data_IF_328222694838
#
_entry.id   IF_328222694838
#
_cell.length_a   1.000
_cell.length_b   1.000
_cell.length_c   1.000
_cell.angle_alpha   90.00
_cell.angle_beta   90.00
_cell.angle_gamma   90.00
#
_symmetry.space_group_name_H-M   'P 1'
#
loop_
_entity.id
_entity.type
_entity.pdbx_description
1 polymer ?
#
# COMPACT_ATOMS: atom_id res chain seq x y z
N UNK A 1 12.51 -12.70 5.08
CA UNK A 1 12.48 -11.83 5.37
C UNK A 1 11.67 -10.44 5.67
N UNK A 2 10.40 -11.05 5.89
CA UNK A 2 9.35 -9.92 6.27
C UNK A 2 9.74 -8.60 7.68
N UNK A 3 10.23 -9.97 8.44
CA UNK A 3 10.80 -9.29 10.25
C UNK A 3 12.26 -7.68 9.43
N UNK A 4 12.95 -8.29 8.25
CA UNK A 4 14.31 -7.11 7.81
C UNK A 4 13.26 -6.31 6.83
N UNK A 5 11.98 -6.40 6.38
CA UNK A 5 11.89 -5.49 5.40
C UNK A 5 10.86 -4.32 6.24
N UNK A 6 10.13 -4.74 7.55
CA UNK A 6 9.67 -4.16 8.57
C UNK A 6 11.28 -3.00 9.14
N UNK A 7 12.12 -4.01 9.66
CA UNK A 7 13.42 -3.13 10.26
C UNK A 7 14.03 -2.42 9.35
N UNK A 8 14.05 -2.69 8.11
CA UNK A 8 14.95 -1.56 6.96
C UNK A 8 13.68 -0.44 6.67
N UNK A 9 12.32 -0.27 6.27
CA UNK A 9 11.57 0.47 6.12
C UNK A 9 11.53 1.50 6.89
N UNK A 10 12.04 1.12 7.90
CA UNK A 10 11.92 2.15 9.48
C UNK A 10 13.01 3.46 9.90
N UNK A 11 14.20 2.28 9.15
CA UNK A 11 15.72 2.82 8.99
C UNK A 11 15.93 3.61 7.57
N UNK A 12 15.25 2.64 6.46
CA UNK A 12 15.50 3.83 5.26
C UNK A 12 15.02 5.43 5.26
N UNK A 13 13.87 5.67 5.51
CA UNK A 13 13.56 7.28 5.28
C UNK A 13 15.30 8.19 6.36
N UNK A 14 15.09 7.59 7.11
CA UNK A 14 16.84 8.44 8.10
C UNK A 14 18.01 8.41 7.52
N UNK A 15 18.36 7.13 6.91
CA UNK A 15 19.75 7.02 5.91
C UNK A 15 19.34 7.76 4.43
N UNK A 16 18.20 7.73 4.08
CA UNK A 16 17.85 8.68 3.05
C UNK A 16 18.42 9.71 2.99
N UNK A 17 17.27 10.57 3.91
CA UNK A 17 17.87 11.91 4.58
C UNK A 17 19.49 12.64 4.80
N UNK A 18 20.33 11.50 5.77
CA UNK A 18 21.59 11.70 5.27
C UNK A 18 22.41 11.19 3.98
N UNK A 19 21.63 10.69 3.26
CA UNK A 19 22.56 10.71 2.14
C UNK A 19 21.55 11.58 0.40
N UNK A 20 21.06 12.68 1.15
CA UNK A 20 20.36 13.43 -0.02
C UNK A 20 21.16 13.85 -1.28
N UNK A 21 20.55 13.62 -2.46
CA UNK A 21 21.32 13.91 -3.68
C UNK A 21 22.20 12.30 -3.86
N UNK A 22 21.80 11.70 -3.42
CA UNK A 22 22.72 10.27 -3.96
C UNK A 22 21.82 9.11 -4.58
N UNK A 23 19.83 9.25 -4.40
CA UNK A 23 18.61 8.78 -4.45
C UNK A 23 18.82 7.85 -5.75
N UNK A 24 19.59 8.02 -6.98
CA UNK A 24 19.76 7.33 -7.98
C UNK A 24 20.80 6.24 -7.47
N UNK A 25 21.65 6.54 -6.89
CA UNK A 25 23.18 5.44 -6.38
C UNK A 25 22.31 4.60 -5.01
N UNK A 26 21.44 5.24 -4.22
CA UNK A 26 21.19 4.14 -3.58
C UNK A 26 19.85 3.46 -3.86
N UNK A 27 18.95 3.85 -4.88
CA UNK A 27 18.06 2.86 -6.01
C UNK A 27 19.02 1.44 -6.88
N UNK A 28 20.10 1.75 -7.33
CA UNK A 28 21.02 1.13 -8.25
C UNK A 28 21.55 0.34 -7.08
N UNK A 29 22.11 0.72 -6.03
CA UNK A 29 22.84 -0.08 -4.64
C UNK A 29 21.88 -1.31 -4.30
N UNK A 30 20.49 -0.87 -3.82
CA UNK A 30 19.65 -1.59 -3.56
C UNK A 30 19.19 -2.55 -4.47
N UNK A 31 18.73 -2.35 -6.15
CA UNK A 31 18.82 -3.62 -6.93
C UNK A 31 20.37 -4.25 -7.27
N UNK A 32 21.26 -3.59 -7.32
CA UNK A 32 22.28 -4.41 -6.87
C UNK A 32 22.55 -5.31 -5.92
N UNK A 33 22.08 -5.34 -4.66
CA UNK A 33 22.10 -5.90 -3.33
C UNK A 33 21.07 -7.18 -3.57
N UNK A 34 20.02 -6.56 -4.22
CA UNK A 34 18.82 -7.82 -4.39
C UNK A 34 19.13 -8.53 -5.32
N UNK A 35 20.17 -8.27 -6.26
CA UNK A 35 20.41 -9.58 -7.61
C UNK A 35 21.83 -10.35 -6.67
N UNK A 36 22.22 -9.83 -6.27
CA UNK A 36 23.51 -10.87 -5.64
C UNK A 36 22.93 -11.01 -3.87
N UNK A 37 22.26 -10.91 -3.38
CA UNK A 37 21.93 -11.54 -2.17
C UNK A 37 20.77 -12.56 -2.11
N UNK A 38 19.95 -12.59 -3.57
CA UNK A 38 18.77 -12.95 -4.50
C UNK A 38 19.51 -14.51 -4.80
N UNK A 39 20.42 -14.25 -5.75
CA UNK A 39 21.14 -15.28 -6.50
C UNK A 39 21.80 -15.93 -5.52
N UNK A 40 22.95 -15.24 -5.10
CA UNK A 40 23.85 -15.91 -4.35
C UNK A 40 22.95 -18.08 -3.49
N UNK A 41 21.95 -17.89 -2.91
CA UNK A 41 21.08 -19.24 -2.52
C UNK A 41 21.48 -20.21 -3.38
N UNK A 42 21.45 -20.11 -4.50
CA UNK A 42 21.46 -20.91 -5.75
C UNK A 42 22.80 -21.70 -5.16
N UNK A 43 23.73 -21.21 -4.97
CA UNK A 43 25.31 -22.59 -4.34
C UNK A 43 24.99 -22.90 -2.88
N UNK A 44 24.15 -23.04 -2.82
CA UNK A 44 24.13 -23.21 -1.51
C UNK A 44 22.92 -24.40 -1.00
N UNK A 45 23.18 -25.62 -0.31
CA UNK A 45 22.32 -26.40 -0.60
C UNK A 45 21.90 -27.40 1.30
N UNK A 46 22.68 -26.25 1.56
CA UNK A 46 22.04 -26.11 3.64
C UNK A 46 21.09 -25.18 3.79
N UNK A 47 19.94 -25.95 4.70
CA UNK A 47 19.20 -24.86 5.35
C UNK A 47 19.54 -23.45 5.61
N UNK A 48 20.52 -23.73 6.05
CA UNK A 48 20.58 -22.32 7.38
C UNK A 48 21.69 -21.37 6.53
N UNK A 49 22.29 -21.48 5.79
CA UNK A 49 22.58 -20.54 4.44
C UNK A 49 21.56 -19.88 3.95
N UNK A 50 20.59 -20.65 3.49
CA UNK A 50 19.33 -20.37 2.70
C UNK A 50 18.28 -19.28 3.81
N UNK A 51 18.56 -19.91 4.93
CA UNK A 51 17.57 -18.88 5.55
C UNK A 51 18.03 -17.52 5.72
N UNK A 52 19.49 -17.22 6.61
CA UNK A 52 19.85 -16.15 6.13
C UNK A 52 20.34 -15.06 4.91
N UNK A 53 19.87 -15.91 3.73
CA UNK A 53 19.50 -14.88 2.64
C UNK A 53 18.92 -14.46 2.55
N UNK A 54 17.58 -15.48 2.64
CA UNK A 54 16.14 -14.98 2.69
C UNK A 54 15.58 -13.78 3.85
N UNK A 55 16.35 -14.11 4.90
CA UNK A 55 16.38 -12.60 5.94
C UNK A 55 16.84 -11.22 4.94
N UNK A 56 18.04 -11.61 4.42
CA UNK A 56 18.84 -10.50 4.04
C UNK A 56 18.32 -9.97 2.76
N UNK A 57 17.49 -10.92 2.17
CA UNK A 57 16.90 -10.20 0.99
C UNK A 57 15.81 -9.00 0.76
N UNK A 58 15.55 -9.44 2.59
CA UNK A 58 13.90 -8.26 2.78
C UNK A 58 14.80 -6.70 3.11
N UNK A 59 16.37 -6.43 3.41
CA UNK A 59 16.85 -5.18 3.48
C UNK A 59 16.76 -4.47 2.29
N UNK A 60 17.21 -5.20 0.80
CA UNK A 60 17.01 -4.40 -0.53
C UNK A 60 15.76 -3.66 -0.83
N UNK A 61 15.14 -4.87 -0.28
CA UNK A 61 13.43 -4.61 -0.92
C UNK A 61 12.86 -3.15 -0.06
N UNK A 62 13.61 -3.52 1.20
CA UNK A 62 12.56 -1.90 2.11
C UNK A 62 13.36 -0.82 1.75
N UNK A 63 14.64 -0.71 0.88
CA UNK A 63 14.88 0.43 0.56
C UNK A 63 14.03 1.04 -1.07
N UNK A 64 13.68 -0.16 -1.26
CA UNK A 64 12.83 0.07 -2.99
C UNK A 64 11.73 1.11 -2.73
N UNK A 65 11.17 0.25 -1.95
CA UNK A 65 9.65 1.18 -2.19
C UNK A 65 9.47 2.88 -2.10
N UNK A 66 10.73 3.42 -0.97
CA UNK A 66 10.86 4.99 -0.87
C UNK A 66 11.29 5.37 -1.81
N UNK A 67 12.14 4.79 -2.40
CA UNK A 67 13.05 5.12 -3.75
C UNK A 67 12.64 5.70 -4.90
N UNK A 68 11.31 4.77 -4.95
CA UNK A 68 10.60 4.47 -6.24
C UNK A 68 9.41 5.34 -6.21
N UNK A 69 8.87 5.72 -4.67
CA UNK A 69 8.06 6.47 -5.12
C UNK A 69 8.34 7.99 -4.93
N UNK A 70 9.18 8.27 -3.84
CA UNK A 70 10.61 9.70 -4.23
C UNK A 70 10.44 9.79 -5.57
N UNK A 71 11.18 8.92 -6.43
CA UNK A 71 11.56 9.46 -7.63
C UNK A 71 9.92 9.15 -8.83
N UNK A 72 9.10 8.90 -8.40
CA UNK A 72 7.78 9.25 -8.93
C UNK A 72 7.21 10.43 -8.90
N UNK A 73 7.55 10.93 -7.42
CA UNK A 73 6.85 12.26 -7.42
C UNK A 73 8.01 13.72 -7.83
N UNK A 74 9.27 13.09 -7.84
CA UNK A 74 10.22 14.26 -8.63
C UNK A 74 10.20 14.23 -10.52
N UNK A 75 9.41 13.45 -10.82
CA UNK A 75 9.95 13.35 -11.95
C UNK A 75 8.68 13.58 -12.82
N UNK A 76 7.27 13.63 -12.04
CA UNK A 76 5.67 13.45 -12.74
C UNK A 76 5.04 14.95 -11.94
N UNK A 77 4.28 15.61 -13.20
CA UNK A 77 3.79 16.46 -13.10
C UNK A 77 2.31 16.00 -12.14
N UNK A 78 1.25 16.25 -11.13
CA UNK A 78 0.25 16.36 -10.46
C UNK A 78 -1.04 14.94 -11.65
N UNK A 79 -0.91 15.63 -12.74
CA UNK A 79 -1.91 15.18 -13.64
C UNK A 79 -1.55 14.00 -14.25
N UNK A 80 -0.04 13.85 -14.29
CA UNK A 80 0.22 12.59 -15.29
C UNK A 80 0.55 11.74 -13.72
N UNK A 81 0.93 11.78 -12.51
CA UNK A 81 1.00 10.96 -11.59
C UNK A 81 -0.04 9.41 -11.45
N UNK A 82 -1.02 9.84 -11.89
CA UNK A 82 -2.04 9.02 -11.71
C UNK A 82 -2.35 8.15 -13.05
N UNK A 83 -1.85 8.32 -14.50
CA UNK A 83 -1.23 7.52 -15.34
C UNK A 83 -0.23 6.66 -14.89
N UNK A 84 0.97 6.84 -15.06
CA UNK A 84 2.21 6.65 -14.64
C UNK A 84 2.00 5.39 -13.50
N UNK A 85 0.83 5.66 -12.08
CA UNK A 85 1.02 4.86 -11.13
C UNK A 85 0.34 3.73 -11.81
N UNK A 86 -1.09 3.39 -12.80
CA UNK A 86 -1.39 2.71 -13.55
C UNK A 86 -0.77 2.02 -14.11
N UNK A 87 0.07 2.29 -14.82
CA UNK A 87 1.33 1.64 -15.54
C UNK A 87 1.85 0.61 -14.82
N UNK A 88 2.68 1.72 -13.63
CA UNK A 88 3.65 0.81 -12.84
C UNK A 88 2.31 -0.34 -11.74
N UNK A 89 1.48 -0.10 -11.91
CA UNK A 89 0.36 -0.99 -10.82
C UNK A 89 0.46 -2.37 -12.38
N UNK A 90 0.33 -1.77 -13.72
CA UNK A 90 0.14 -2.86 -14.18
C UNK A 90 1.73 -3.83 -14.62
N UNK A 91 2.78 -3.23 -14.55
CA UNK A 91 3.82 -3.84 -14.79
C UNK A 91 4.18 -4.69 -13.04
N UNK A 92 3.91 -4.40 -12.16
CA UNK A 92 3.96 -4.77 -11.16
C UNK A 92 3.46 -6.18 -10.78
N UNK A 93 2.05 -6.17 -11.13
CA UNK A 93 1.10 -7.30 -11.31
C UNK A 93 1.36 -8.32 -12.46
N UNK A 94 1.88 -8.04 -13.79
CA UNK A 94 2.34 -8.39 -14.66
C UNK A 94 3.63 -9.08 -14.35
N UNK A 95 4.54 -8.92 -14.06
CA UNK A 95 5.87 -8.62 -13.51
C UNK A 95 5.51 -10.33 -12.33
N UNK A 96 4.52 -10.02 -11.23
CA UNK A 96 4.33 -10.98 -10.06
C UNK A 96 3.75 -12.66 -11.07
N UNK A 97 3.07 -12.19 -11.87
CA UNK A 97 2.45 -12.80 -12.76
C UNK A 97 3.11 -14.18 -13.74
N UNK A 98 4.27 -13.26 -14.30
CA UNK A 98 4.99 -14.11 -15.02
C UNK A 98 6.58 -14.76 -13.76
N UNK A 99 6.61 -13.90 -13.15
CA UNK A 99 7.70 -14.75 -12.36
C UNK A 99 7.15 -16.13 -11.23
N UNK A 100 6.16 -15.54 -11.13
CA UNK A 100 5.58 -16.50 -10.49
C UNK A 100 5.65 -18.48 -11.44
N UNK A 101 4.28 -18.20 -12.98
CA UNK A 101 4.63 -18.73 -14.10
C UNK A 101 5.67 -20.02 -14.13
N UNK A 102 6.87 -18.69 -14.19
CA UNK A 102 8.09 -19.39 -14.61
C UNK A 102 8.80 -20.05 -13.30
N UNK A 103 8.44 -19.84 -12.42
CA UNK A 103 9.28 -20.15 -11.13
C UNK A 103 8.55 -21.77 -10.59
N UNK A 104 7.25 -21.74 -10.76
CA UNK A 104 6.55 -23.20 -10.78
C UNK A 104 7.42 -23.96 -11.95
N UNK A 105 7.56 -23.10 -13.11
CA UNK A 105 7.98 -24.30 -14.20
C UNK A 105 9.09 -24.78 -13.76
N UNK A 106 10.14 -24.01 -13.57
CA UNK A 106 11.70 -24.11 -13.08
C UNK A 106 11.66 -25.02 -11.82
N UNK A 107 10.77 -24.80 -10.60
CA UNK A 107 10.07 -25.60 -10.09
C UNK A 107 10.30 -26.88 -9.83
N UNK A 108 10.15 -27.72 -11.58
CA UNK A 108 9.56 -28.69 -11.61
C UNK A 108 11.19 -29.53 -11.39
N UNK A 109 12.06 -28.69 -12.23
CA UNK A 109 13.26 -29.49 -12.49
C UNK A 109 14.35 -29.07 -10.80
N UNK A 110 14.74 -28.16 -10.46
CA UNK A 110 14.74 -27.78 -9.16
C UNK A 110 14.71 -26.15 -8.96
N UNK A 111 14.04 -26.61 -7.38
CA UNK A 111 14.10 -25.49 -6.75
C UNK A 111 14.89 -24.26 -6.92
N UNK A 112 16.17 -24.54 -7.23
CA UNK A 112 17.34 -23.73 -7.22
C UNK A 112 17.37 -22.33 -8.19
N UNK A 113 16.90 -23.39 -9.61
CA UNK A 113 16.97 -22.44 -10.63
C UNK A 113 15.98 -21.40 -10.72
N UNK A 114 14.92 -21.29 -9.67
CA UNK A 114 14.16 -19.99 -9.25
C UNK A 114 14.86 -19.06 -8.50
N UNK A 115 16.07 -19.35 -7.52
CA UNK A 115 16.66 -18.06 -7.78
C UNK A 115 17.12 -17.44 -8.88
N UNK A 116 17.72 -18.05 -9.88
CA UNK A 116 18.46 -17.58 -10.89
C UNK A 116 17.47 -16.13 -11.70
N UNK A 117 16.17 -16.55 -11.51
CA UNK A 117 15.15 -15.84 -11.84
C UNK A 117 15.26 -14.54 -11.30
N UNK A 118 16.28 -14.02 -9.95
CA UNK A 118 16.11 -12.39 -9.84
C UNK A 118 17.05 -12.13 -10.65
N UNK A 119 18.23 -12.52 -11.42
CA UNK A 119 19.09 -12.04 -12.43
C UNK A 119 18.24 -11.51 -13.47
N UNK A 120 16.86 -11.54 -13.50
CA UNK A 120 16.44 -10.22 -14.54
C UNK A 120 15.84 -9.86 -14.40
N UNK A 121 16.26 -8.72 -13.04
CA UNK A 121 16.43 -7.60 -12.86
C UNK A 121 17.97 -6.79 -13.28
N UNK A 122 18.66 -7.85 -14.23
CA UNK A 122 20.50 -7.06 -14.32
C UNK A 122 19.80 -6.31 -15.96
N UNK A 123 19.37 -7.18 -16.67
CA UNK A 123 18.78 -6.24 -18.07
C UNK A 123 18.14 -4.92 -17.64
N UNK A 124 16.77 -4.98 -16.93
CA UNK A 124 15.84 -4.16 -16.74
C UNK A 124 16.91 -2.97 -16.08
N UNK A 125 17.73 -2.86 -15.15
CA UNK A 125 18.74 -1.81 -14.60
C UNK A 125 19.37 -1.52 -16.03
N UNK A 126 20.83 -2.39 -16.59
CA UNK A 126 21.37 -2.04 -17.78
C UNK A 126 20.43 -1.49 -18.60
N UNK A 127 19.30 -1.53 -19.19
CA UNK A 127 18.36 -1.26 -20.01
C UNK A 127 17.72 0.63 -19.17
N UNK A 128 17.79 0.75 -18.07
CA UNK A 128 17.21 1.99 -17.41
C UNK A 128 18.49 3.12 -17.10
N UNK A 129 20.23 2.60 -17.31
CA UNK A 129 20.71 3.20 -17.22
C UNK A 129 21.11 3.84 -18.57
N UNK A 130 21.05 3.04 -19.90
CA UNK A 130 21.43 3.04 -21.09
C UNK A 130 20.35 4.23 -21.70
N UNK A 131 18.41 4.26 -21.28
CA UNK A 131 18.29 5.13 -21.82
C UNK A 131 18.35 6.75 -21.53
N UNK A 132 19.40 6.79 -20.28
CA UNK A 132 19.63 7.59 -19.50
C UNK A 132 18.75 8.69 -19.17
N UNK A 133 17.21 8.02 -18.26
CA UNK A 133 16.77 8.70 -17.76
C UNK A 133 16.86 9.63 -16.81
N UNK A 134 16.85 11.02 -17.31
CA UNK A 134 17.34 12.25 -16.91
C UNK A 134 16.32 13.07 -16.54
N UNK A 135 16.40 12.29 -14.87
CA UNK A 135 15.70 12.78 -14.06
C UNK A 135 16.31 14.58 -13.69
N UNK A 136 15.60 15.33 -14.16
CA UNK A 136 15.52 17.26 -13.98
C UNK A 136 15.23 16.98 -12.46
N UNK A 137 16.53 17.44 -11.89
CA UNK A 137 16.18 18.21 -10.53
C UNK A 137 15.61 19.58 -10.41
N UNK A 138 14.51 19.21 -10.25
CA UNK A 138 13.51 20.65 -10.21
C UNK A 138 13.27 20.66 -8.66
N UNK A 139 13.68 21.76 -8.21
CA UNK A 139 13.52 22.06 -6.61
C UNK A 139 12.35 22.06 -6.24
N UNK A 140 11.18 21.21 -5.58
CA UNK A 140 10.19 21.34 -4.54
C UNK A 140 10.24 19.96 -3.58
N UNK A 141 11.10 19.50 -3.14
CA UNK A 141 10.68 19.19 -1.80
C UNK A 141 10.57 20.12 -0.11
N UNK A 142 9.82 21.17 -0.66
CA UNK A 142 9.77 21.75 0.57
C UNK A 142 7.57 21.38 0.87
N UNK A 143 7.11 20.38 1.00
CA UNK A 143 5.92 20.16 1.25
C UNK A 143 5.91 18.15 1.93
N UNK A 144 6.68 17.38 2.80
CA UNK A 144 6.51 17.02 3.36
C UNK A 144 7.29 17.22 5.05
N UNK A 145 6.34 17.57 5.65
CA UNK A 145 7.31 17.89 6.73
C UNK A 145 7.72 17.10 7.97
N UNK A 146 9.20 17.08 7.98
CA UNK A 146 9.58 16.14 9.19
C UNK A 146 9.21 16.97 10.20
N UNK A 147 8.45 16.33 11.60
CA UNK A 147 8.50 16.67 12.70
C UNK A 147 8.54 15.27 13.25
N UNK A 148 10.09 15.62 13.28
CA UNK A 148 10.97 14.54 14.12
C UNK A 148 10.78 15.33 15.59
N UNK A 149 9.90 14.88 16.32
CA UNK A 149 9.88 15.14 17.86
C UNK A 149 10.82 14.64 18.88
N UNK A 150 12.03 15.21 18.76
CA UNK A 150 12.91 14.85 19.60
C UNK A 150 12.32 14.63 21.25
N UNK A 151 12.55 13.44 21.63
CA UNK A 151 11.91 13.07 23.16
C UNK A 151 12.14 12.84 24.19
N UNK A 152 13.92 13.74 24.40
CA UNK A 152 14.54 14.35 25.59
C UNK A 152 13.65 16.02 25.87
N UNK A 153 13.08 16.55 25.14
CA UNK A 153 12.55 17.70 25.75
C UNK A 153 11.01 18.31 26.26
N UNK A 154 10.18 16.71 26.23
CA UNK A 154 8.87 16.87 26.47
C UNK A 154 8.49 16.42 27.93
N UNK A 155 9.81 16.26 28.59
CA UNK A 155 9.78 15.75 30.08
C UNK A 155 9.22 17.13 31.01
N UNK A 156 9.79 18.13 31.09
CA UNK A 156 10.38 18.98 31.98
C UNK A 156 9.13 20.19 31.81
N UNK A 157 8.23 20.33 31.03
CA UNK A 157 7.65 22.04 30.76
C UNK A 157 6.26 22.14 30.68
N UNK A 158 5.60 20.93 31.85
CA UNK A 158 4.31 21.37 32.34
C UNK A 158 3.81 21.38 33.96
N UNK A 159 3.82 22.41 34.86
CA UNK A 159 2.39 22.96 34.51
C UNK A 159 2.45 24.74 34.86
N UNK A 160 2.07 25.61 34.26
CA UNK A 160 0.42 26.20 35.48
C UNK A 160 -0.26 27.27 34.21
N UNK A 161 -1.58 27.05 34.41
CA UNK A 161 -2.29 28.34 34.36
C UNK A 161 -2.32 29.38 35.23
N UNK A 162 -2.77 30.45 33.89
CA UNK A 162 -3.45 31.93 34.78
C UNK A 162 -3.80 32.62 33.55
N UNK A 163 -5.53 33.36 33.97
CA UNK A 163 -6.45 34.51 33.14
C UNK A 163 -5.54 35.25 32.53
N UNK A 164 -5.97 35.84 31.24
CA UNK A 164 -7.31 36.76 31.04
C UNK A 164 -7.68 37.38 29.63
N UNK A 165 -8.50 38.39 29.90
CA UNK A 165 -9.52 38.24 28.80
C UNK A 165 -9.34 39.53 28.53
N UNK A 166 -10.36 39.92 27.17
CA UNK A 166 -11.32 40.95 26.59
C UNK A 166 -10.59 41.60 25.11
N UNK A 167 -11.24 42.37 24.13
CA UNK A 167 -11.60 43.35 23.58
C UNK A 167 -11.51 42.66 21.88
N UNK A 168 -12.89 43.14 20.89
CA UNK A 168 -13.34 44.04 20.78
C UNK A 168 -12.90 44.76 19.25
N UNK A 169 -14.01 44.95 18.51
CA UNK A 169 -13.64 45.88 17.34
C UNK A 169 -12.97 45.69 15.63
N UNK A 170 -13.35 45.86 14.64
CA UNK A 170 -14.76 46.52 13.81
C UNK A 170 -14.19 46.54 12.28
N UNK A 171 -15.08 46.44 11.34
CA UNK A 171 -15.36 46.67 10.07
C UNK A 171 -14.50 46.85 9.20
N UNK A 172 -14.69 45.84 7.73
CA UNK A 172 -15.13 47.00 6.78
C UNK A 172 -13.57 47.86 6.07
N UNK A 173 -13.54 46.61 4.69
CA UNK A 173 -14.13 47.78 3.50
C UNK A 173 -13.38 47.35 2.15
N UNK A 174 -13.68 46.97 0.85
CA UNK A 174 -13.17 47.05 -0.48
C UNK A 174 -12.21 47.86 -1.38
N UNK A 175 -11.80 47.82 -1.59
CA UNK A 175 -10.90 48.73 -2.67
C UNK A 175 -9.68 48.14 -3.04
N UNK A 176 -9.15 47.70 -4.23
CA UNK A 176 -8.90 48.76 -5.34
C UNK A 176 -7.55 48.18 -6.35
N UNK A 177 -7.65 47.87 -7.43
CA UNK A 177 -6.33 47.13 -7.81
C UNK A 177 -5.36 48.00 -8.08
N UNK A 178 -3.91 47.97 -7.79
CA UNK A 178 -3.12 48.58 -7.61
C UNK A 178 -2.35 48.20 -8.89
N UNK A 179 -1.55 49.18 -9.66
CA UNK A 179 -0.86 48.69 -11.18
C UNK A 179 0.79 49.06 -10.81
N UNK A 180 1.36 47.78 -10.60
CA UNK A 180 2.86 47.91 -10.84
C UNK A 180 3.61 48.51 -12.05
N UNK A 181 4.50 49.68 -12.12
CA UNK A 181 4.88 50.72 -12.91
C UNK A 181 5.84 49.97 -14.31
N UNK A 182 5.79 48.41 -14.40
CA UNK A 182 6.37 47.38 -15.53
C UNK A 182 5.21 46.84 -16.17
N UNK A 183 4.82 47.35 -17.50
CA UNK A 183 3.65 46.96 -18.36
C UNK A 183 3.45 45.42 -18.56
N UNK A 184 3.03 44.20 -17.85
CA UNK A 184 2.58 43.32 -17.40
C UNK A 184 1.68 43.14 -17.00
N UNK A 185 0.20 43.10 -17.74
CA UNK A 185 -1.08 42.17 -16.83
C UNK A 185 -0.30 41.01 -16.74
N UNK A 186 -0.53 41.08 -15.38
CA UNK A 186 -0.41 39.86 -14.31
C UNK A 186 -1.94 39.31 -14.83
N UNK A 187 -1.78 38.10 -15.16
CA UNK A 187 -3.59 37.46 -15.33
C UNK A 187 -3.98 36.64 -14.24
N UNK A 188 -4.96 36.83 -13.82
CA UNK A 188 -5.54 36.57 -12.42
C UNK A 188 -5.04 35.10 -11.97
N UNK A 189 -4.65 33.82 -13.33
CA UNK A 189 -4.13 32.89 -13.28
C UNK A 189 -2.49 32.57 -12.53
N UNK A 190 -1.84 33.70 -12.85
CA UNK A 190 -0.61 33.87 -11.97
C UNK A 190 -0.52 34.59 -10.56
N UNK A 191 -1.67 34.93 -10.10
CA UNK A 191 -1.88 35.33 -9.02
C UNK A 191 -2.11 33.86 -8.03
N UNK A 192 -2.99 33.39 -8.57
CA UNK A 192 -3.51 32.16 -8.38
C UNK A 192 -2.35 30.63 -8.39
N UNK A 193 -1.74 31.15 -9.04
CA UNK A 193 -0.23 30.21 -8.98
C UNK A 193 0.64 30.81 -7.64
N UNK A 194 1.10 31.85 -7.60
CA UNK A 194 1.58 32.45 -6.42
C UNK A 194 1.54 32.52 -5.35
N UNK A 195 -0.28 32.35 -5.22
CA UNK A 195 -0.98 31.74 -3.83
C UNK A 195 -1.42 30.36 -3.88
N UNK A 196 0.13 29.67 -4.28
CA UNK A 196 -0.03 28.30 -3.22
C UNK A 196 -0.50 28.57 -1.98
N UNK A 197 -1.70 27.75 -1.82
CA UNK A 197 -2.15 27.97 -0.25
C UNK A 197 -0.58 27.60 0.80
N UNK A 198 -0.65 29.45 1.22
CA UNK A 198 0.10 28.83 2.53
C UNK A 198 -0.80 28.76 3.31
N UNK A 199 -1.03 27.43 3.63
CA UNK A 199 -0.83 26.85 4.64
C UNK A 199 -0.73 27.47 6.07
N UNK A 200 -1.38 28.45 6.65
CA UNK A 200 -0.99 28.93 8.13
C UNK A 200 -0.91 27.92 9.13
N UNK A 201 1.00 28.65 9.30
CA UNK A 201 1.60 27.93 9.93
C UNK A 201 0.99 27.12 11.67
N UNK A 202 -0.48 28.01 11.95
CA UNK A 202 -0.79 28.39 13.12
C UNK A 202 -2.18 27.77 13.25
N UNK A 203 -2.51 26.95 12.24
CA UNK A 203 -4.13 26.42 12.04
C UNK A 203 -3.94 24.86 13.31
N UNK A 204 -4.37 24.61 14.11
CA UNK A 204 -4.21 23.84 15.78
C UNK A 204 -4.82 22.43 14.69
N UNK A 205 -3.70 21.50 14.64
CA UNK A 205 -3.67 20.22 14.31
C UNK A 205 -4.39 19.68 14.52
N UNK A 206 -5.48 18.54 13.95
CA UNK A 206 -6.80 18.35 14.19
C UNK A 206 -6.44 16.76 14.85
N UNK A 207 -6.54 16.50 16.48
CA UNK A 207 -6.25 15.58 17.07
C UNK A 207 -6.46 14.26 16.05
N UNK A 208 -5.08 13.13 16.32
CA UNK A 208 -5.24 12.25 15.39
C UNK A 208 -6.75 11.31 15.37
N UNK A 209 -7.13 11.19 14.34
CA UNK A 209 -7.97 10.07 13.97
C UNK A 209 -8.26 8.54 14.11
N UNK A 210 -7.02 8.52 15.41
CA UNK A 210 -7.04 7.29 15.76
C UNK A 210 -7.93 5.89 15.68
N UNK A 211 -9.23 6.00 16.14
CA UNK A 211 -10.15 5.11 16.06
C UNK A 211 -10.53 4.89 14.42
N UNK A 212 -10.32 5.98 13.27
CA UNK A 212 -11.11 5.81 11.98
C UNK A 212 -9.53 5.57 11.49
N UNK A 213 -8.48 5.76 11.85
CA UNK A 213 -7.47 5.27 11.26
C UNK A 213 -7.34 3.79 11.86
N UNK A 214 -7.13 3.38 13.07
CA UNK A 214 -7.28 1.75 13.28
C UNK A 214 -8.22 0.85 12.19
N UNK A 215 -9.58 1.50 12.56
CA UNK A 215 -10.65 1.00 11.43
C UNK A 215 -9.82 0.57 9.79
N UNK A 216 -9.63 1.82 9.32
CA UNK A 216 -9.57 1.18 7.68
C UNK A 216 -8.06 0.19 7.57
N UNK A 217 -7.18 0.68 9.03
CA UNK A 217 -6.12 -0.37 8.96
C UNK A 217 -5.97 -1.80 8.92
N UNK A 218 -7.06 -1.80 10.12
CA UNK A 218 -7.62 -3.41 10.36
C UNK A 218 -8.31 -3.84 8.71
N UNK A 219 -8.91 -3.17 8.14
CA UNK A 219 -9.62 -4.00 6.72
C UNK A 219 -8.76 -4.31 5.60
N UNK A 220 -7.56 -3.08 5.70
CA UNK A 220 -6.30 -3.60 5.10
C UNK A 220 -5.72 -4.70 5.29
N UNK A 221 -5.26 -5.20 6.90
CA UNK A 221 -4.48 -5.97 7.13
C UNK A 221 -5.40 -7.21 6.92
N UNK A 222 -6.61 -7.50 6.79
CA UNK A 222 -7.66 -8.49 6.58
C UNK A 222 -7.70 -8.96 5.21
N UNK A 223 -7.77 -8.07 4.22
CA UNK A 223 -7.81 -8.33 3.02
C UNK A 223 -6.02 -8.82 2.61
N UNK A 224 -5.26 -7.93 3.18
CA UNK A 224 -3.56 -8.70 2.80
C UNK A 224 -3.39 -10.31 3.33
N UNK A 225 -3.95 -9.93 4.79
CA UNK A 225 -3.81 -11.37 5.57
C UNK A 225 -4.37 -12.78 5.06
N UNK A 226 -5.68 -12.71 4.33
CA UNK A 226 -6.59 -13.79 3.74
C UNK A 226 -5.98 -14.32 2.56
N UNK A 227 -5.34 -12.89 1.77
CA UNK A 227 -4.11 -13.16 0.42
C UNK A 227 -3.02 -14.14 0.78
N UNK A 228 -2.70 -13.67 2.01
CA UNK A 228 -1.19 -14.72 1.89
C UNK A 228 -1.25 -15.79 2.62
N UNK A 229 -2.95 -15.89 2.96
CA UNK A 229 -2.69 -17.71 3.75
C UNK A 229 -3.35 -18.71 2.14
N UNK A 230 -3.93 -17.90 1.12
CA UNK A 230 -4.01 -18.63 -0.06
C UNK A 230 -2.48 -18.94 -0.69
N UNK A 231 -1.78 -17.99 -0.76
CA UNK A 231 -0.45 -18.04 -1.45
C UNK A 231 0.34 -19.29 -0.97
N UNK A 232 0.08 -19.28 0.51
CA UNK A 232 0.99 -20.35 1.21
C UNK A 232 0.55 -21.64 1.15
N UNK A 233 -0.84 -21.50 1.44
CA UNK A 233 -1.46 -22.64 1.29
C UNK A 233 -2.34 -23.71 0.32
N UNK A 234 -2.00 -22.41 -0.50
CA UNK A 234 -3.01 -23.37 -2.29
C UNK A 234 -2.16 -24.54 -2.34
N UNK A 235 -0.24 -24.14 -2.08
CA UNK A 235 0.63 -25.61 -2.80
C UNK A 235 0.61 -26.17 -1.50
N UNK A 236 0.64 -26.13 -0.04
CA UNK A 236 0.19 -27.38 0.56
C UNK A 236 -1.16 -28.21 0.46
N UNK A 237 -2.24 -27.56 0.10
CA UNK A 237 -3.35 -28.07 -0.56
C UNK A 237 -3.26 -28.89 -1.47
N UNK A 238 -2.59 -28.38 -2.36
CA UNK A 238 -2.25 -29.58 -3.70
C UNK A 238 -1.34 -30.47 -3.42
N UNK A 239 -0.27 -30.31 -2.96
CA UNK A 239 0.40 -31.73 -2.37
C UNK A 239 -0.23 -32.53 -1.12
N UNK A 240 -0.64 -32.30 0.00
CA UNK A 240 -0.55 -32.54 0.82
C UNK A 240 -2.07 -33.08 1.15
N UNK A 241 -3.17 -32.42 0.62
CA UNK A 241 -4.37 -32.79 0.62
C UNK A 241 -5.22 -33.26 -0.76
N UNK A 242 -4.35 -33.12 -1.87
CA UNK A 242 -5.03 -34.02 -2.95
C UNK A 242 -4.24 -34.78 -3.69
N UNK A 243 -2.56 -34.49 -3.13
CA UNK A 243 -1.81 -35.90 -3.66
C UNK A 243 -1.05 -35.53 -5.26
N UNK A 244 -1.32 -33.85 -4.99
CA UNK A 244 -0.63 -33.57 -6.68
C UNK A 244 0.44 -32.47 -6.53
N UNK A 245 1.70 -33.64 -6.32
CA UNK A 245 3.48 -32.83 -5.93
C UNK A 245 3.86 -32.49 -7.26
N UNK A 246 3.59 -31.86 -7.89
CA UNK A 246 3.69 -30.93 -9.46
C UNK A 246 3.93 -29.24 -9.21
N UNK A 247 5.03 -28.93 -9.15
CA UNK A 247 5.31 -27.72 -8.54
C UNK A 247 4.86 -26.27 -9.90
N UNK A 248 4.76 -27.32 -10.61
CA UNK A 248 4.42 -26.51 -12.23
C UNK A 248 2.37 -25.95 -11.96
N UNK A 249 1.90 -27.03 -11.22
CA UNK A 249 0.91 -26.87 -10.89
C UNK A 249 0.17 -25.54 -9.95
N UNK A 250 1.11 -26.18 -9.10
CA UNK A 250 0.91 -25.06 -7.89
C UNK A 250 1.08 -23.61 -8.57
N UNK A 251 2.58 -23.58 -9.30
CA UNK A 251 2.64 -22.36 -10.13
C UNK A 251 1.39 -21.43 -10.68
N UNK A 252 0.77 -22.57 -11.43
CA UNK A 252 0.23 -22.47 -12.20
C UNK A 252 -1.49 -21.58 -11.48
N UNK A 253 -1.76 -22.27 -10.24
CA UNK A 253 -2.85 -22.10 -9.37
C UNK A 253 -2.19 -20.74 -8.89
N UNK A 254 -1.24 -19.93 -8.31
CA UNK A 254 -0.93 -19.23 -7.58
C UNK A 254 -0.63 -17.71 -8.77
N UNK A 255 -0.13 -18.25 -10.16
CA UNK A 255 -0.54 -17.59 -11.23
C UNK A 255 -1.83 -16.68 -11.30
N UNK A 256 -2.81 -17.63 -11.49
CA UNK A 256 -4.06 -17.83 -11.40
C UNK A 256 -4.70 -16.38 -10.54
N UNK A 257 -4.09 -16.76 -9.02
CA UNK A 257 -4.52 -15.53 -8.23
C UNK A 257 -4.00 -14.16 -8.34
N UNK A 258 -2.53 -14.38 -9.15
CA UNK A 258 -1.96 -12.75 -9.77
C UNK A 258 -2.48 -11.85 -10.84
N UNK A 259 -2.98 -13.03 -11.75
CA UNK A 259 -3.92 -12.74 -12.72
C UNK A 259 -5.16 -12.08 -12.29
N UNK A 260 -6.02 -12.66 -11.59
CA UNK A 260 -6.63 -11.76 -11.07
C UNK A 260 -6.62 -10.85 -10.45
N UNK A 261 -5.61 -10.51 -9.78
CA UNK A 261 -5.28 -9.58 -9.06
C UNK A 261 -4.83 -7.91 -9.66
N UNK A 262 -4.31 -7.81 -11.09
CA UNK A 262 -4.09 -7.29 -12.27
C UNK A 262 -5.02 -7.20 -13.01
N UNK A 263 -6.70 -7.98 -13.17
CA UNK A 263 -8.18 -7.52 -13.38
C UNK A 263 -8.92 -7.14 -12.24
N UNK A 264 -8.70 -7.26 -11.26
CA UNK A 264 -9.58 -6.75 -10.06
C UNK A 264 -9.00 -5.23 -10.17
N UNK A 265 -7.82 -4.64 -9.89
CA UNK A 265 -7.29 -3.56 -10.20
C UNK A 265 -7.36 -2.53 -10.80
N UNK A 266 -7.57 -2.83 -12.49
CA UNK A 266 -8.08 -2.46 -13.53
C UNK A 266 -9.49 -2.01 -13.49
N UNK A 267 -10.37 -3.10 -13.19
CA UNK A 267 -11.53 -2.57 -13.20
C UNK A 267 -11.96 -2.14 -11.91
N UNK A 268 -11.74 -1.93 -10.78
CA UNK A 268 -11.69 -0.89 -10.00
C UNK A 268 -12.42 0.54 -9.95
N UNK A 269 -11.97 0.88 -10.72
CA UNK A 269 -12.68 2.65 -11.31
C UNK A 269 -13.95 2.40 -11.67
N UNK A 270 -14.41 1.37 -12.61
CA UNK A 270 -15.56 0.81 -13.15
C UNK A 270 -16.38 0.52 -12.07
N UNK A 271 -16.09 -0.53 -11.11
CA UNK A 271 -17.00 -0.85 -10.53
C UNK A 271 -17.25 0.42 -9.01
N UNK A 272 -16.70 0.65 -8.80
CA UNK A 272 -16.53 2.10 -7.77
C UNK A 272 -17.56 3.36 -8.83
N UNK A 273 -17.34 3.74 -9.63
CA UNK A 273 -18.06 4.44 -10.24
C UNK A 273 -19.75 4.03 -10.38
N UNK A 274 -20.13 2.77 -10.44
CA UNK A 274 -21.76 2.03 -11.05
C UNK A 274 -21.87 2.12 -9.60
N UNK A 275 -21.25 1.65 -8.24
CA UNK A 275 -21.51 0.98 -6.95
C UNK A 275 -20.87 1.61 -5.95
N UNK A 276 -20.62 3.41 -5.42
CA UNK A 276 -19.65 3.50 -4.77
C UNK A 276 -19.95 3.23 -3.00
N UNK A 277 -21.46 2.95 -3.19
CA UNK A 277 -21.66 2.37 -1.83
C UNK A 277 -21.37 0.73 -1.49
N UNK A 278 -20.99 0.42 -2.27
CA UNK A 278 -20.88 -1.41 -2.19
C UNK A 278 -19.67 -2.07 -2.55
N UNK A 279 -18.97 -1.41 -3.09
CA UNK A 279 -17.64 -1.82 -3.90
C UNK A 279 -16.81 -2.26 -2.88
N UNK A 280 -16.22 -1.87 -1.79
CA UNK A 280 -15.84 -2.59 -0.72
C UNK A 280 -16.36 -3.83 -0.59
N UNK A 281 -17.55 -4.22 0.26
CA UNK A 281 -17.98 -5.40 0.81
C UNK A 281 -18.06 -5.95 -0.49
N UNK A 282 -18.61 -5.98 -1.82
CA UNK A 282 -18.16 -6.58 -3.12
C UNK A 282 -16.91 -7.22 -3.51
N UNK A 283 -15.96 -6.79 -3.33
CA UNK A 283 -14.50 -7.43 -3.58
C UNK A 283 -14.11 -8.41 -2.07
N UNK A 284 -14.56 -8.22 -1.04
CA UNK A 284 -14.30 -9.15 0.60
C UNK A 284 -15.41 -10.01 0.21
N UNK A 285 -17.02 -10.11 -0.38
CA UNK A 285 -17.45 -11.58 -0.78
C UNK A 285 -16.71 -11.90 -1.52
N UNK A 286 -16.53 -11.57 -3.00
CA UNK A 286 -15.51 -12.26 -3.85
C UNK A 286 -14.50 -13.05 -3.57
N UNK A 287 -13.63 -12.61 -2.40
CA UNK A 287 -12.43 -12.80 -1.88
C UNK A 287 -12.41 -14.31 -0.72
N UNK A 288 -14.14 -13.65 -0.42
CA UNK A 288 -14.59 -14.69 1.07
C UNK A 288 -15.04 -16.32 -0.27
N UNK A 289 -16.09 -16.10 -1.36
CA UNK A 289 -16.32 -17.15 -2.05
C UNK A 289 -15.22 -18.18 -2.68
N UNK A 290 -14.16 -17.09 -3.48
CA UNK A 290 -12.28 -17.76 -4.15
C UNK A 290 -12.15 -18.70 -2.77
N UNK A 291 -11.72 -17.75 -1.68
CA UNK A 291 -11.00 -18.99 -0.59
C UNK A 291 -11.92 -20.10 -0.44
N UNK A 292 -13.49 -20.13 -0.14
CA UNK A 292 -13.94 -21.64 0.24
C UNK A 292 -13.97 -22.40 -1.31
N UNK A 293 -14.27 -21.98 -2.56
CA UNK A 293 -13.55 -22.37 -3.67
C UNK A 293 -11.66 -23.25 -3.52
N UNK A 294 -11.32 -22.37 -3.29
CA UNK A 294 -9.85 -23.06 -3.41
C UNK A 294 -9.62 -23.97 -2.08
N UNK A 295 -10.34 -24.23 -0.92
CA UNK A 295 -10.32 -25.19 -0.17
C UNK A 295 -11.06 -26.47 -0.80
N UNK A 296 -11.36 -26.90 -2.20
CA UNK A 296 -12.06 -28.23 -2.93
C UNK A 296 -10.83 -28.93 -3.24
N UNK A 297 -11.40 -29.73 -3.45
CA UNK A 297 -10.60 -31.14 -3.80
C UNK A 297 -10.42 -31.23 -5.90
N UNK A 298 -10.81 -30.34 -6.32
CA UNK A 298 -10.62 -29.81 -7.69
C UNK A 298 -10.11 -29.07 -7.86
N UNK A 299 -9.39 -29.38 -8.55
CA UNK A 299 -7.79 -28.50 -9.31
C UNK A 299 -8.63 -27.37 -10.42
N UNK A 300 -9.95 -27.31 -10.95
CA UNK A 300 -10.09 -26.40 -11.50
C UNK A 300 -10.66 -25.30 -10.92
N UNK A 301 -11.44 -25.97 -9.74
CA UNK A 301 -12.71 -24.62 -8.90
C UNK A 301 -11.47 -24.30 -7.90
N UNK A 302 -10.13 -24.69 -7.52
CA UNK A 302 -9.04 -24.10 -7.12
C UNK A 302 -8.75 -23.56 -7.42
N UNK A 303 -8.00 -23.27 -8.74
CA UNK A 303 -7.62 -22.21 -9.86
C UNK A 303 -8.67 -20.91 -9.75
N UNK A 304 -9.82 -21.20 -10.65
CA UNK A 304 -11.13 -20.33 -9.92
C UNK A 304 -11.00 -19.74 -8.37
N UNK A 305 -11.16 -20.15 -7.83
CA UNK A 305 -11.05 -20.14 -6.56
C UNK A 305 -9.78 -18.55 -5.89
N UNK A 306 -8.33 -19.04 -6.81
CA UNK A 306 -7.66 -18.48 -6.62
C UNK A 306 -7.59 -17.06 -7.36
N UNK A 307 -8.16 -17.21 -8.61
CA UNK A 307 -8.55 -15.92 -9.64
C UNK A 307 -9.37 -15.18 -8.80
N UNK A 308 -10.48 -15.77 -8.25
CA UNK A 308 -11.30 -14.67 -7.26
C UNK A 308 -10.78 -13.90 -6.03
N UNK A 309 -9.94 -14.73 -5.55
CA UNK A 309 -9.45 -14.01 -4.12
C UNK A 309 -8.07 -12.91 -4.79
N UNK A 310 -7.83 -13.02 -6.31
CA UNK A 310 -6.85 -12.36 -6.75
C UNK A 310 -7.66 -11.10 -6.89
N UNK A 311 -9.18 -11.34 -8.23
CA UNK A 311 -9.97 -10.01 -8.06
C UNK A 311 -10.24 -8.95 -6.78
N UNK A 312 -10.78 -9.82 -6.01
CA UNK A 312 -10.61 -9.30 -4.62
C UNK A 312 -9.90 -8.33 -3.98
N UNK A 313 -8.40 -9.06 -3.80
CA UNK A 313 -7.21 -8.49 -2.92
C UNK A 313 -7.06 -7.20 -3.75
N UNK A 314 -6.91 -7.14 -5.25
CA UNK A 314 -6.63 -6.30 -6.21
C UNK A 314 -7.11 -5.25 -6.82
N UNK A 315 -8.90 -5.19 -6.21
CA UNK A 315 -9.58 -4.12 -6.77
C UNK A 315 -9.95 -3.69 -4.66
N UNK A 316 -9.45 -4.14 -3.83
CA UNK A 316 -9.27 -3.37 -2.10
C UNK A 316 -8.46 -2.69 -2.36
N UNK A 317 -7.26 -2.89 -2.59
CA UNK A 317 -6.06 -2.11 -2.79
C UNK A 317 -6.06 -0.52 -2.88
N UNK A 318 -6.62 -0.14 -4.06
CA UNK A 318 -6.89 1.05 -4.17
C UNK A 318 -8.36 1.76 -3.32
N UNK A 319 -9.42 0.75 -2.91
CA UNK A 319 -10.43 1.58 -2.32
C UNK A 319 -9.74 2.01 -1.11
N UNK A 320 -9.05 1.23 -0.41
CA UNK A 320 -8.38 1.54 0.83
C UNK A 320 -7.31 2.53 1.15
N UNK A 321 -6.68 2.71 -0.17
CA UNK A 321 -5.70 3.67 -0.50
C UNK A 321 -6.59 5.00 -1.10
N UNK A 322 -7.44 4.66 -1.16
CA UNK A 322 -8.31 6.06 -1.55
C UNK A 322 -8.90 6.43 -0.29
N UNK A 323 -9.09 5.87 0.89
CA UNK A 323 -9.70 6.50 1.94
C UNK A 323 -8.77 7.03 2.96
N UNK A 324 -7.55 6.31 2.63
CA UNK A 324 -6.49 6.44 3.36
C UNK A 324 -5.79 8.00 3.09
N UNK A 325 -6.19 8.24 1.65
CA UNK A 325 -5.82 9.83 1.48
C UNK A 325 -6.15 10.69 1.82
N UNK A 326 -7.98 10.50 2.21
CA UNK A 326 -8.81 10.91 2.54
C UNK A 326 -9.06 11.80 4.24
N UNK A 327 -7.52 11.09 4.95
CA UNK A 327 -6.95 11.82 6.02
C UNK A 327 -6.06 13.32 5.96
N UNK A 328 -6.09 14.31 6.55
CA UNK A 328 -5.31 15.39 6.45
C UNK A 328 -4.43 15.31 6.42
N UNK A 329 -3.36 16.33 5.80
CA UNK A 329 -2.01 16.12 5.16
C UNK A 329 -1.15 15.42 6.08
N UNK A 330 -0.91 16.40 7.40
CA UNK A 330 -0.22 15.95 8.75
C UNK A 330 -0.45 14.55 9.00
N UNK A 331 -1.44 13.73 8.57
CA UNK A 331 -1.90 12.40 9.39
C UNK A 331 -1.36 11.38 7.91
N UNK A 332 -1.51 11.40 6.79
CA UNK A 332 -2.02 10.42 5.86
C UNK A 332 -0.71 9.79 5.64
N UNK A 333 0.38 9.83 6.16
CA UNK A 333 1.35 9.77 5.93
C UNK A 333 1.49 8.17 7.53
N UNK A 334 1.19 8.74 8.07
CA UNK A 334 1.09 8.02 9.21
C UNK A 334 0.21 7.33 8.97
N UNK A 335 -1.11 7.05 8.48
CA UNK A 335 -1.92 6.12 8.12
C UNK A 335 -1.39 5.03 7.36
N UNK A 336 -1.10 5.89 6.05
CA UNK A 336 -0.11 4.63 5.16
C UNK A 336 0.90 4.10 5.57
N UNK A 337 2.06 4.50 6.64
CA UNK A 337 2.68 3.69 7.03
C UNK A 337 2.40 2.46 8.09
N UNK A 338 1.34 2.92 9.09
CA UNK A 338 0.56 1.82 9.89
C UNK A 338 -0.20 0.78 9.14
N UNK A 339 -0.72 1.46 7.46
CA UNK A 339 -1.22 0.27 6.59
C UNK A 339 -0.22 -0.63 6.42
N UNK A 340 1.20 -0.24 5.94
CA UNK A 340 2.70 -1.22 5.76
C UNK A 340 2.81 -2.00 6.80
N UNK A 341 2.82 -1.58 7.65
CA UNK A 341 3.14 -1.75 8.91
C UNK A 341 2.50 -3.15 9.49
N UNK A 342 1.03 -3.27 9.24
CA UNK A 342 0.02 -4.38 9.39
C UNK A 342 0.01 -5.40 8.66
N UNK A 343 0.24 -4.67 7.19
CA UNK A 343 0.62 -5.55 6.51
C UNK A 343 1.74 -6.55 6.07
N UNK A 344 3.21 -6.24 6.49
CA UNK A 344 3.79 -7.00 6.71
C UNK A 344 3.66 -8.31 8.01
N UNK A 345 2.68 -7.05 8.70
CA UNK A 345 2.68 -8.21 10.17
C UNK A 345 1.36 -9.34 9.84
N UNK A 346 0.53 -9.08 9.32
CA UNK A 346 -0.10 -9.69 8.65
C UNK A 346 0.27 -11.14 7.56
N UNK A 347 1.20 -11.19 6.66
CA UNK A 347 2.14 -11.92 6.31
C UNK A 347 3.37 -12.75 7.19
N UNK A 348 3.23 -12.50 8.07
CA UNK A 348 4.32 -13.01 9.32
C UNK A 348 2.71 -14.20 9.88
N UNK A 349 1.64 -13.47 10.46
CA UNK A 349 1.31 -14.29 11.47
C UNK A 349 0.07 -15.19 10.59
N UNK A 350 -0.52 -14.92 9.33
CA UNK A 350 -1.58 -15.55 8.63
C UNK A 350 -0.95 -16.79 8.64
N UNK A 351 -0.13 -16.85 8.09
CA UNK A 351 0.74 -18.35 7.42
C UNK A 351 0.50 -19.30 8.76
N UNK A 352 1.06 -19.09 9.76
CA UNK A 352 1.10 -19.72 10.87
C UNK A 352 -0.36 -20.72 11.06
N UNK A 353 -1.55 -20.09 10.84
CA UNK A 353 -2.62 -20.75 10.56
C UNK A 353 -3.12 -21.95 10.09
N UNK A 354 -1.92 -22.53 9.34
CA UNK A 354 -1.43 -23.36 8.65
C UNK A 354 -1.60 -24.49 9.98
N UNK A 355 -0.76 -24.13 10.72
CA UNK A 355 -0.34 -25.30 11.63
C UNK A 355 -1.44 -25.39 12.73
N UNK A 356 -2.49 -24.81 13.10
CA UNK A 356 -3.73 -24.55 14.02
C UNK A 356 -4.90 -25.58 13.59
N UNK A 357 -4.61 -26.04 12.17
CA UNK A 357 -6.01 -26.95 11.43
C UNK A 357 -5.14 -28.13 10.65
N UNK A 358 -5.67 -29.06 10.77
CA UNK A 358 -5.71 -30.45 10.15
C UNK A 358 -5.24 -30.88 9.33
N UNK A 359 -5.94 -29.63 8.21
CA UNK A 359 -5.72 -29.81 6.68
C UNK A 359 -5.76 -28.39 6.17
N UNK A 360 -5.11 -28.26 4.76
CA UNK A 360 -4.71 -26.77 4.26
C UNK A 360 -5.90 -26.63 3.75
N UNK A 361 -6.80 -27.36 3.42
CA UNK A 361 -8.68 -27.20 2.79
C UNK A 361 -8.88 -26.09 4.46
N UNK A 362 -8.83 -26.46 5.38
CA UNK A 362 -9.38 -26.23 6.43
C UNK A 362 -8.76 -24.74 6.76
N UNK A 363 -7.62 -24.36 6.63
CA UNK A 363 -6.94 -22.96 6.55
C UNK A 363 -7.64 -22.00 5.59
N UNK A 364 -8.09 -22.57 4.19
CA UNK A 364 -8.31 -21.65 3.44
C UNK A 364 -9.24 -21.60 3.79
N UNK A 365 -10.42 -22.33 4.26
CA UNK A 365 -11.58 -22.02 4.83
C UNK A 365 -11.94 -21.19 5.50
N UNK A 366 -11.02 -21.00 6.56
CA UNK A 366 -11.14 -20.63 7.76
C UNK A 366 -10.65 -18.91 7.40
N UNK A 367 -9.36 -18.69 6.04
CA UNK A 367 -9.41 -17.50 5.58
C UNK A 367 -10.78 -17.12 4.94
N UNK A 368 -11.72 -17.82 4.24
CA UNK A 368 -12.94 -17.22 4.09
C UNK A 368 -13.91 -17.35 4.77
N UNK A 369 -14.38 -17.46 6.22
CA UNK A 369 -14.65 -17.00 7.31
C UNK A 369 -14.46 -15.80 7.69
N UNK A 370 -12.78 -15.61 7.96
CA UNK A 370 -12.28 -14.17 8.51
C UNK A 370 -12.54 -12.75 7.22
N UNK A 371 -12.73 -13.22 5.73
CA UNK A 371 -13.13 -12.27 4.71
C UNK A 371 -14.91 -12.47 4.88
N UNK A 372 -15.65 -13.15 5.27
CA UNK A 372 -16.96 -12.70 5.44
C UNK A 372 -17.26 -12.07 6.85
N UNK A 373 -16.76 -11.95 7.90
CA UNK A 373 -16.38 -11.36 9.23
C UNK A 373 -16.00 -9.23 8.44
N UNK A 374 -14.65 -9.47 7.43
CA UNK A 374 -14.01 -8.53 7.30
C UNK A 374 -15.47 -7.84 5.98
N UNK A 375 -15.82 -8.60 5.46
CA UNK A 375 -17.40 -7.89 4.80
C UNK A 375 -18.30 -7.55 5.48
N UNK A 376 -18.40 -8.15 6.74
CA UNK A 376 -20.04 -7.70 7.85
C UNK A 376 -19.45 -6.40 8.41
N UNK A 377 -18.53 -6.23 8.94
CA UNK A 377 -17.72 -5.26 9.69
C UNK A 377 -17.54 -3.87 8.77
N UNK A 378 -17.63 -4.50 7.12
CA UNK A 378 -17.20 -3.15 6.22
C UNK A 378 -18.80 -2.39 5.94
N UNK A 379 -19.75 -3.34 5.83
CA UNK A 379 -21.15 -3.04 5.46
C UNK A 379 -21.95 -2.33 6.72
N UNK A 380 -21.61 -3.15 7.98
CA UNK A 380 -22.04 -2.66 9.12
C UNK A 380 -21.52 -0.91 9.12
N UNK A 381 -20.21 -0.35 9.08
CA UNK A 381 -19.76 0.73 9.43
C UNK A 381 -20.25 1.59 8.05
N UNK A 382 -20.40 1.45 6.76
CA UNK A 382 -21.14 2.24 5.88
C UNK A 382 -22.71 2.63 6.14
N UNK A 383 -23.09 1.49 6.65
CA UNK A 383 -24.53 2.02 7.18
C UNK A 383 -24.36 2.91 8.51
N UNK A 384 -23.74 2.63 9.27
CA UNK A 384 -23.41 3.71 10.59
C UNK A 384 -23.18 5.00 10.14
N UNK A 385 -22.08 5.19 8.96
CA UNK A 385 -21.36 6.50 8.47
C UNK A 385 -22.75 7.22 7.95
N UNK A 386 -23.65 6.09 7.29
CA UNK A 386 -24.64 6.65 6.46
C UNK A 386 -26.11 7.55 7.59
N UNK A 387 -26.21 6.64 8.52
CA UNK A 387 -26.88 7.05 9.66
C UNK A 387 -26.69 8.56 10.03
N UNK A 388 -25.51 8.84 10.27
CA UNK A 388 -24.39 9.77 10.75
C UNK A 388 -24.50 10.61 10.07
N UNK A 389 -24.88 10.56 8.79
CA UNK A 389 -25.26 12.03 7.48
C UNK A 389 -26.44 12.29 7.87
N UNK A 390 -27.39 11.08 7.47
CA UNK A 390 -28.96 12.12 7.78
C UNK A 390 -28.67 11.93 8.99
N UNK A 391 -28.66 12.10 9.99
CA UNK A 391 -28.92 12.74 11.39
C UNK A 391 -28.30 14.42 10.89
N UNK A 392 -27.23 14.61 10.67
CA UNK A 392 -26.71 15.99 10.37
C UNK A 392 -27.16 16.46 9.62
N UNK A 393 -27.97 16.36 8.04
CA UNK A 393 -28.55 17.08 7.58
C UNK A 393 -30.24 17.00 7.97
N UNK A 394 -31.01 16.40 8.95
CA UNK A 394 -32.06 16.39 9.35
C UNK A 394 -32.05 17.65 10.75
N UNK A 395 -30.23 17.95 10.87
CA UNK A 395 -30.45 19.06 12.10
C UNK A 395 -30.25 20.69 10.85
N UNK A 396 -30.76 21.30 9.90
CA UNK A 396 -30.82 22.23 9.75
C UNK A 396 -32.22 22.19 8.78
N UNK A 397 -33.15 23.12 9.41
CA UNK A 397 -32.64 24.38 9.53
C UNK A 397 -33.31 24.83 10.93
N UNK A 398 -34.17 24.10 11.46
CA UNK A 398 -35.09 24.60 12.56
C UNK A 398 -34.68 24.91 14.24
N UNK A 399 -33.59 23.63 14.36
CA UNK A 399 -32.94 23.97 15.54
C UNK A 399 -31.31 24.66 16.03
N UNK A 400 -30.77 25.47 14.93
CA UNK A 400 -30.06 26.18 15.07
C UNK A 400 -30.54 28.06 15.04
N UNK A 401 -31.78 27.95 15.07
CA UNK A 401 -32.29 28.97 15.63
C UNK A 401 -32.89 29.30 16.89
N UNK A 402 -32.70 28.53 17.78
CA UNK A 402 -33.29 28.20 19.23
C UNK A 402 -32.10 28.14 20.11
N UNK A 403 -30.88 27.90 19.63
CA UNK A 403 -29.35 27.82 20.44
C UNK A 403 -28.75 29.36 20.50
#
# INVERSE_FOLDING_TARGET
>A
SGIAVIATAIVAPAILKRWRGHERAVLYGAILALTIIGTLPVLFTNFWPLLVFRFLIGVPIGFLFPSVTGLIAAEFEPEDRARVLGWSSLSLSGQAFLYTLISGYLGRYSYRLVFLLTLTTVPVVLFSMYTGLSVRQGDTMEAEGEGEVDLEAAVDAVPTLSHHSEGSTDTCSYQGGEKDAEGKRETEADRVVAEGEKVDADEPVPPFPLLRALRETTLFLMTQGTWFIYIVCVALHLDLDMGIDDSFIAGVAISCNTLGQMLGATFTAAVQRKYPSYGGPFYFVIQAVGLFLAATHTLSIVCTGGFLIGVGCGGLLPLLLGKASMFHESHRNTVGSMMMSFQNIGMMVFPLFSTLFSTNARTLAFGGVLAVGATLVWSGLEWRDAQGKGEREGLSETDLEVA
#
